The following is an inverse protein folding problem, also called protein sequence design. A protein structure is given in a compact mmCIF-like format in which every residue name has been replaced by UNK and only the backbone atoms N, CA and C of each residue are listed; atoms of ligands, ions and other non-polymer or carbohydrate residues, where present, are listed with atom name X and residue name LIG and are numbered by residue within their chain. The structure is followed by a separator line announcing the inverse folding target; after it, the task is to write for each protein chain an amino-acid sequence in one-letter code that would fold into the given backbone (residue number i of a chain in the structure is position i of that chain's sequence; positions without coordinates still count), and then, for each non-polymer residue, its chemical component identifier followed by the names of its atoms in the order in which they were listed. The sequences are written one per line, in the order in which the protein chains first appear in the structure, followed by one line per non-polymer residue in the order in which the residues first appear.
data_IF_913253251485
#
_entry.id   IF_913253251485
#
_cell.length_a   1.000
_cell.length_b   1.000
_cell.length_c   1.000
_cell.angle_alpha   90.00
_cell.angle_beta   90.00
_cell.angle_gamma   90.00
#
_symmetry.space_group_name_H-M   'P 1'
#
loop_
_entity.id
_entity.type
_entity.pdbx_description
1 polymer ?
#
# COMPACT_ATOMS: atom_id res chain seq x y z
N UNK A 1 -9.70 3.81 3.43
CA UNK A 1 -10.57 2.35 3.42
C UNK A 1 -10.24 1.40 4.29
N UNK A 2 -10.46 0.23 4.28
CA UNK A 2 -9.62 -0.56 5.96
C UNK A 2 -9.52 -1.83 4.53
N UNK A 3 -8.13 -2.89 4.50
CA UNK A 3 -7.34 -3.80 4.32
C UNK A 3 -8.49 -5.00 5.06
N UNK A 4 -8.21 -6.31 4.51
CA UNK A 4 -8.82 -7.31 5.29
C UNK A 4 -7.70 -8.19 5.58
N UNK A 5 -6.89 -8.49 6.75
CA UNK A 5 -5.82 -8.91 7.63
C UNK A 5 -5.89 -10.22 8.10
N UNK A 6 -4.88 -11.15 7.73
CA UNK A 6 -4.80 -12.64 8.02
C UNK A 6 -4.03 -12.76 9.03
N UNK A 7 -3.97 -13.01 10.40
CA UNK A 7 -2.58 -13.46 11.34
C UNK A 7 -2.55 -14.82 11.69
N UNK A 8 -1.70 -15.80 12.13
CA UNK A 8 -1.65 -16.56 12.20
C UNK A 8 -2.66 -16.95 13.66
N UNK A 9 -3.07 -16.21 14.48
CA UNK A 9 -3.71 -16.49 15.69
C UNK A 9 -4.99 -16.43 15.48
N UNK A 10 -5.58 -15.95 14.10
CA UNK A 10 -6.59 -15.78 14.11
C UNK A 10 -7.20 -16.20 12.26
N UNK A 11 -7.76 -17.49 12.46
CA UNK A 11 -8.60 -18.21 11.16
C UNK A 11 -9.16 -16.83 10.26
N UNK A 12 -9.99 -16.41 10.30
CA UNK A 12 -10.59 -15.64 9.80
C UNK A 12 -10.29 -14.11 9.71
N UNK A 13 -10.20 -13.60 8.04
CA UNK A 13 -10.27 -12.06 7.76
C UNK A 13 -10.52 -11.22 8.64
N UNK A 14 -9.93 -10.35 9.40
CA UNK A 14 -10.42 -8.97 10.14
C UNK A 14 -10.17 -7.76 9.62
N UNK A 15 -11.45 -6.78 9.71
CA UNK A 15 -11.07 -5.53 8.85
C UNK A 15 -9.75 -5.09 9.68
N UNK A 16 -8.52 -4.68 9.13
CA UNK A 16 -7.74 -3.62 9.54
C UNK A 16 -8.07 -1.92 9.72
N UNK A 17 -7.16 -1.66 10.61
CA UNK A 17 -6.99 -0.33 10.90
C UNK A 17 -7.52 0.89 9.54
N UNK A 18 -8.17 1.86 9.38
CA UNK A 18 -8.59 2.37 8.50
C UNK A 18 -7.64 3.70 8.17
N UNK A 19 -7.01 3.40 6.65
CA UNK A 19 -5.93 3.94 6.12
C UNK A 19 -6.15 4.80 4.76
N UNK A 20 -5.17 4.94 4.14
CA UNK A 20 -5.11 5.99 3.01
C UNK A 20 -3.57 6.00 2.84
N UNK A 21 -3.77 5.94 1.59
CA UNK A 21 -2.41 5.25 0.25
C UNK A 21 -2.62 6.46 -0.50
N UNK A 22 -0.94 7.06 -0.87
CA UNK A 22 -0.97 7.97 -1.57
C UNK A 22 0.49 7.43 -2.62
N UNK A 23 0.26 6.51 -3.88
CA UNK A 23 1.37 5.90 -4.54
C UNK A 23 1.34 5.92 -5.74
N UNK A 24 2.25 5.11 -6.41
CA UNK A 24 2.26 4.25 -7.68
C UNK A 24 1.28 3.63 -7.62
N UNK A 25 0.83 3.02 -9.23
CA UNK A 25 0.02 1.75 -9.13
C UNK A 25 0.77 0.82 -10.41
N UNK A 26 1.45 -0.30 -10.67
CA UNK A 26 1.79 -0.81 -11.56
C UNK A 26 0.92 -0.86 -12.95
N UNK A 27 -0.32 -0.72 -12.82
CA UNK A 27 -0.93 -0.63 -14.12
C UNK A 27 -2.16 -0.50 -13.84
N UNK A 28 -2.70 0.89 -13.61
CA UNK A 28 -3.98 0.96 -13.87
C UNK A 28 -5.48 0.69 -14.35
N UNK A 29 -4.94 -0.43 -14.92
CA UNK A 29 -5.96 -0.84 -16.07
C UNK A 29 -6.25 -2.61 -14.92
N UNK A 30 -5.05 -3.41 -14.58
CA UNK A 30 -4.84 -4.42 -14.48
C UNK A 30 -4.64 -4.81 -12.47
N UNK A 31 -3.98 -3.32 -12.25
CA UNK A 31 -3.25 -3.94 -10.55
C UNK A 31 -3.48 -2.23 -9.97
N UNK A 32 -5.17 -1.78 -10.00
CA UNK A 32 -4.77 -0.24 -9.57
C UNK A 32 -4.84 -0.08 -8.01
N UNK A 33 -3.34 0.07 -7.72
CA UNK A 33 -3.70 -0.10 -6.34
C UNK A 33 -2.14 -0.53 -5.96
N UNK A 34 -1.62 -0.36 -4.58
CA UNK A 34 -0.12 -0.27 -4.24
C UNK A 34 0.22 -1.28 -4.17
N UNK A 35 0.97 -1.38 -4.43
CA UNK A 35 2.04 -3.12 -4.56
C UNK A 35 3.47 -2.09 -3.70
N UNK A 36 3.94 -3.00 -2.71
CA UNK A 36 5.25 -2.63 -1.73
C UNK A 36 6.48 -2.85 -2.65
N UNK A 37 6.59 -3.85 -3.04
CA UNK A 37 7.62 -4.19 -3.71
C UNK A 37 8.34 -2.90 -5.04
N UNK A 38 6.72 -3.19 -5.87
CA UNK A 38 6.59 -2.49 -7.15
C UNK A 38 6.97 -0.89 -6.82
N UNK A 39 6.34 -0.32 -5.84
CA UNK A 39 7.10 0.87 -5.45
C UNK A 39 8.25 1.32 -5.22
N UNK A 40 8.99 0.69 -4.93
CA UNK A 40 10.71 0.94 -4.48
C UNK A 40 11.24 0.60 -5.81
N UNK A 41 10.51 0.52 -7.54
CA UNK A 41 11.06 0.57 -8.53
C UNK A 41 10.26 1.82 -9.16
N UNK A 42 9.20 2.30 -8.60
CA UNK A 42 8.46 4.02 -9.01
C UNK A 42 9.51 4.84 -8.37
N UNK A 43 9.65 4.65 -7.20
CA UNK A 43 10.70 5.55 -6.54
C UNK A 43 12.02 6.42 -6.98
N UNK A 44 12.43 4.94 -7.36
CA UNK A 44 13.65 5.30 -8.38
C UNK A 44 13.57 6.07 -9.30
N UNK A 45 12.65 6.34 -9.89
CA UNK A 45 12.39 7.06 -11.19
C UNK A 45 11.72 8.40 -10.75
N UNK A 46 10.60 8.47 -9.55
CA UNK A 46 9.98 9.64 -9.28
C UNK A 46 11.01 10.20 -8.53
N UNK A 47 12.04 9.96 -7.41
CA UNK A 47 12.83 10.88 -7.05
C UNK A 47 13.85 11.57 -7.70
N UNK A 48 14.50 10.64 -9.25
CA UNK A 48 15.07 11.72 -10.09
C UNK A 48 14.33 13.10 -11.01
N UNK A 49 12.99 12.79 -10.64
CA UNK A 49 12.20 13.78 -11.41
C UNK A 49 11.69 14.85 -10.33
N UNK A 50 11.11 14.60 -9.14
CA UNK A 50 10.55 14.77 -8.00
C UNK A 50 10.77 14.59 -6.60
N UNK A 51 11.88 14.66 -6.04
CA UNK A 51 12.88 14.36 -4.56
C UNK A 51 11.27 14.36 -3.80
N UNK A 52 10.13 15.87 -3.70
CA UNK A 52 9.52 16.08 -2.74
C UNK A 52 8.20 15.00 -2.70
N UNK A 53 8.12 14.87 -4.03
CA UNK A 53 6.43 13.85 -4.22
C UNK A 53 7.23 12.02 -3.58
N UNK A 54 8.85 11.97 -4.29
CA UNK A 54 9.39 10.98 -3.57
C UNK A 54 9.29 10.75 -2.41
N UNK A 55 9.37 11.58 -1.46
CA UNK A 55 9.45 11.56 0.11
C UNK A 55 7.79 11.25 0.64
N UNK A 56 7.12 12.29 -0.05
CA UNK A 56 5.68 12.10 0.42
C UNK A 56 5.02 10.77 0.39
N UNK A 57 5.12 10.00 -1.08
CA UNK A 57 4.83 8.37 -1.26
C UNK A 57 5.68 7.57 -0.26
N UNK A 58 6.72 8.03 -0.19
CA UNK A 58 7.12 7.01 0.77
C UNK A 58 6.72 7.42 2.29
N UNK A 59 6.73 8.16 2.99
CA UNK A 59 6.04 8.60 3.80
C UNK A 59 4.30 8.38 4.16
N UNK A 60 3.82 8.01 3.14
CA UNK A 60 2.73 7.08 3.52
C UNK A 60 2.79 5.92 3.59
N UNK A 61 3.74 5.06 2.90
CA UNK A 61 4.09 3.77 2.63
C UNK A 61 4.24 3.45 4.46
N UNK A 62 5.24 4.33 4.91
CA UNK A 62 5.84 3.90 6.38
C UNK A 62 4.81 4.43 7.55
N UNK A 63 3.24 4.98 7.31
CA UNK A 63 2.57 4.93 7.99
C UNK A 63 1.52 4.06 8.12
N UNK A 64 1.69 2.87 6.70
CA UNK A 64 1.42 1.48 6.81
C UNK A 64 2.42 0.30 7.73
N UNK A 65 2.98 0.97 8.45
CA UNK A 65 3.66 -0.29 9.14
C UNK A 65 2.94 -0.30 11.14
N UNK A 66 2.68 -1.57 11.10
CA UNK A 66 2.17 -2.08 11.85
C UNK A 66 3.06 -1.86 13.37
N UNK A 67 3.06 -2.23 15.04
CA UNK A 67 3.82 -2.25 15.76
C UNK A 67 4.79 -3.52 15.77
N UNK A 68 4.21 -4.53 14.99
CA UNK A 68 5.74 -5.63 14.57
C UNK A 68 6.42 -4.91 13.11
N UNK A 69 6.25 -4.17 13.19
CA UNK A 69 7.31 -3.67 11.89
C UNK A 69 6.64 -4.22 10.50
N UNK A 70 5.46 -4.63 9.69
CA UNK A 70 4.75 -5.37 8.49
C UNK A 70 4.56 -4.42 8.43
N UNK A 71 4.81 -4.22 6.93
CA UNK A 71 3.86 -3.83 5.66
C UNK A 71 2.94 -4.59 4.64
N UNK A 72 1.48 -4.69 4.33
CA UNK A 72 1.02 -5.42 3.67
C UNK A 72 1.83 -5.38 2.04
N UNK A 73 1.86 -6.48 1.55
CA UNK A 73 2.52 -6.06 0.43
C UNK A 73 2.13 -5.93 -0.27
N UNK A 74 0.53 -5.63 -0.56
CA UNK A 74 -0.48 -5.08 -1.51
C UNK A 74 -1.72 -4.54 -0.95
N UNK A 75 -2.11 -3.70 -1.24
CA UNK A 75 -2.88 -2.89 -0.63
C UNK A 75 -4.14 -2.99 -0.99
N UNK A 76 -5.02 -3.07 -0.48
CA UNK A 76 -6.78 -3.27 -0.86
C UNK A 76 -7.23 -2.61 0.06
N UNK A 77 -7.65 -1.26 -0.11
CA UNK A 77 -8.58 -0.37 0.68
C UNK A 77 -9.45 -0.29 0.31
N UNK A 78 -10.53 -1.13 1.03
CA UNK A 78 -12.15 -0.40 0.68
C UNK A 78 -12.53 -1.49 -0.41
N UNK A 79 -14.02 -1.61 -0.48
CA UNK A 79 -14.73 -2.37 -1.94
C UNK A 79 -14.16 -2.19 -3.02
N UNK A 80 -13.99 -0.88 -3.72
CA UNK A 80 -13.48 -0.32 -4.82
C UNK A 80 -12.43 -1.28 -5.01
N UNK A 81 -11.31 -1.00 -4.29
CA UNK A 81 -10.38 -2.01 -4.52
C UNK A 81 -10.22 -2.80 -4.24
N UNK A 82 -11.37 -3.60 -3.78
CA UNK A 82 -11.41 -5.31 -3.35
C UNK A 82 -12.30 -5.69 -4.76
N UNK A 83 -12.94 -5.05 -6.00
CA UNK A 83 -13.96 -5.32 -7.03
C UNK A 83 -12.74 -5.30 -8.22
N UNK A 84 -11.16 -5.17 -8.19
CA UNK A 84 -10.95 -5.10 -9.27
C UNK A 84 -9.50 -6.28 -8.80
#
# INVERSE_FOLDING_TARGET
GRSLLRSERQEEPVPGIESTLFTAVPSRSCFPRGFLWDEGFHLLLLGRWDPVLDRDILAHWLDLLNADGWIPREQILGDEARAR
#
